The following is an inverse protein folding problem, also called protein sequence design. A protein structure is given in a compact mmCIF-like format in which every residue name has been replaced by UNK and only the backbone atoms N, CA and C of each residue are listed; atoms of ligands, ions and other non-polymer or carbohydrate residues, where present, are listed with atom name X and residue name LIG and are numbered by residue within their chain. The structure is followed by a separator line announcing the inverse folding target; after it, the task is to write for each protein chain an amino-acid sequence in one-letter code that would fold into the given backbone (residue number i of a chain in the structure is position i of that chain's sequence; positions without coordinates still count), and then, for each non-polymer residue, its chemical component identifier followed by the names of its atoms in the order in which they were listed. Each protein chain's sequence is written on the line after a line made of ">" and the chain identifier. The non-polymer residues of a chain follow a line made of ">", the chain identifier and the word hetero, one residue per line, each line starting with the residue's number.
data_IF_238961754147
#
_entry.id   IF_238961754147
#
_cell.length_a   1.000
_cell.length_b   1.000
_cell.length_c   1.000
_cell.angle_alpha   90.00
_cell.angle_beta   90.00
_cell.angle_gamma   90.00
#
_symmetry.space_group_name_H-M   'P 1'
#
loop_
_entity.id
_entity.type
_entity.pdbx_description
1 polymer ?
#
# COMPACT_ATOMS: atom_id res chain seq x y z
N UNK A 1 25.06 12.89 1.40
CA UNK A 1 23.74 12.65 0.89
C UNK A 1 23.05 11.79 1.72
N UNK A 2 22.45 12.00 2.89
CA UNK A 2 21.82 11.02 3.56
C UNK A 2 20.14 11.31 3.78
N UNK A 3 19.20 11.46 2.77
CA UNK A 3 18.07 11.45 2.90
C UNK A 3 16.58 10.63 2.56
N UNK A 4 17.45 9.35 2.56
CA UNK A 4 16.64 7.81 2.56
C UNK A 4 16.11 7.29 4.07
N UNK A 5 16.60 8.06 5.04
CA UNK A 5 16.76 7.01 6.35
C UNK A 5 16.34 7.45 7.43
N UNK A 6 15.05 8.69 7.13
CA UNK A 6 14.30 9.01 8.24
C UNK A 6 12.47 9.19 7.86
N UNK A 7 12.49 8.11 6.95
CA UNK A 7 10.83 7.70 6.57
C UNK A 7 10.50 7.02 8.03
N UNK A 8 9.51 7.62 8.84
CA UNK A 8 8.89 7.35 9.80
C UNK A 8 8.08 6.05 9.53
N UNK A 9 8.55 5.43 10.72
CA UNK A 9 7.61 3.98 10.84
C UNK A 9 6.54 3.65 9.89
N UNK A 10 5.35 4.83 10.13
CA UNK A 10 4.09 4.62 9.53
C UNK A 10 4.33 4.79 7.79
N UNK A 11 5.15 5.90 7.25
CA UNK A 11 5.76 5.76 5.41
C UNK A 11 6.55 4.44 5.07
N UNK A 12 6.83 3.53 5.99
CA UNK A 12 7.64 2.38 5.60
C UNK A 12 6.07 1.27 5.10
N UNK A 13 4.84 1.29 6.18
CA UNK A 13 4.03 0.73 6.31
C UNK A 13 2.98 1.03 4.89
N UNK A 14 3.48 2.51 4.66
CA UNK A 14 2.29 2.66 2.92
C UNK A 14 3.26 2.56 2.36
N UNK A 15 4.62 2.56 1.95
CA UNK A 15 5.50 2.31 1.47
C UNK A 15 5.31 0.62 0.34
N UNK A 16 5.09 -0.35 1.91
CA UNK A 16 4.77 -1.65 2.06
C UNK A 16 3.37 -2.43 1.17
N UNK A 17 2.69 -1.10 1.60
CA UNK A 17 0.99 -1.67 1.12
C UNK A 17 1.22 -1.09 -0.54
N UNK A 18 1.25 0.45 -1.01
CA UNK A 18 1.73 0.36 -2.14
C UNK A 18 3.05 -0.80 -3.26
N UNK A 19 3.86 -1.35 -2.31
CA UNK A 19 4.64 -2.52 -3.12
C UNK A 19 3.43 -3.17 -3.49
N UNK A 20 3.00 -3.67 -2.48
CA UNK A 20 1.86 -4.67 -2.44
C UNK A 20 0.70 -4.63 -3.88
N UNK A 21 0.03 -3.14 -4.13
CA UNK A 21 -0.39 -2.79 -5.07
C UNK A 21 -0.09 -2.71 -6.32
N UNK A 22 1.56 -2.73 -6.61
CA UNK A 22 1.59 -2.79 -7.83
C UNK A 22 2.27 -4.09 -8.00
N UNK A 23 2.15 -5.24 -7.25
CA UNK A 23 2.40 -6.86 -7.56
C UNK A 23 1.40 -6.93 -7.98
N UNK A 24 -0.06 -6.35 -7.38
CA UNK A 24 -1.06 -6.87 -7.73
C UNK A 24 -1.69 -6.44 -8.79
N UNK A 25 -1.27 -5.11 -9.29
CA UNK A 25 -1.80 -4.57 -10.93
C UNK A 25 -0.93 -5.71 -11.96
N UNK A 26 0.37 -5.82 -11.52
CA UNK A 26 0.82 -6.26 -12.52
C UNK A 26 0.45 -7.51 -12.59
N UNK A 27 0.23 -8.47 -11.78
CA UNK A 27 -0.51 -9.89 -11.62
C UNK A 27 -1.67 -9.88 -12.56
N UNK A 28 -2.70 -8.62 -12.59
CA UNK A 28 -3.80 -8.48 -13.11
C UNK A 28 -3.72 -8.25 -13.88
N UNK A 29 -2.67 -7.39 -14.97
CA UNK A 29 -2.24 -6.57 -16.01
C UNK A 29 -1.52 -8.27 -16.57
N UNK A 30 -0.96 -9.20 -16.52
CA UNK A 30 0.07 -10.24 -17.36
C UNK A 30 -1.63 -10.87 -17.71
N UNK A 31 -1.63 -11.44 -18.80
CA UNK A 31 -2.55 -11.99 -19.64
C UNK A 31 -1.94 -13.95 -18.79
N UNK A 32 -3.21 -13.18 -17.18
CA UNK A 32 -3.38 -14.52 -16.87
C UNK A 32 -4.67 -15.31 -17.22
N UNK A 33 -4.22 -16.05 -18.19
CA UNK A 33 -5.14 -16.89 -19.54
C UNK A 33 -6.59 -17.78 -18.51
N UNK A 34 -6.32 -17.82 -17.18
CA UNK A 34 -7.23 -18.82 -16.31
C UNK A 34 -8.13 -17.93 -15.18
N UNK A 35 -7.74 -16.58 -14.97
CA UNK A 35 -8.06 -16.31 -13.58
C UNK A 35 -9.26 -15.81 -13.63
N UNK A 36 -10.80 -16.04 -13.60
CA UNK A 36 -12.02 -15.64 -13.68
C UNK A 36 -11.74 -14.22 -12.76
N UNK A 37 -12.42 -12.75 -13.61
CA UNK A 37 -12.41 -12.08 -13.64
C UNK A 37 -12.77 -11.08 -12.51
N UNK A 38 -13.89 -12.05 -11.42
CA UNK A 38 -14.25 -11.40 -10.14
C UNK A 38 -12.76 -11.73 -9.21
N UNK A 39 -12.04 -12.56 -9.22
CA UNK A 39 -11.39 -13.31 -8.23
C UNK A 39 -9.95 -11.97 -8.42
N UNK A 40 -9.56 -11.25 -9.79
CA UNK A 40 -8.75 -10.43 -10.29
C UNK A 40 -8.78 -9.24 -9.28
N UNK A 41 -10.65 -9.06 -9.37
CA UNK A 41 -10.75 -7.75 -8.74
C UNK A 41 -11.18 -7.56 -7.48
N UNK A 42 -11.40 -8.70 -6.59
CA UNK A 42 -11.12 -9.00 -5.17
C UNK A 42 -9.52 -8.37 -4.57
N UNK A 43 -9.19 -9.26 -5.74
CA UNK A 43 -7.32 -8.62 -5.11
C UNK A 43 -7.18 -7.86 -4.69
N UNK A 44 -7.16 -6.82 -6.28
CA UNK A 44 -7.43 -5.56 -6.56
C UNK A 44 -7.82 -4.39 -5.59
N UNK A 45 -9.39 -5.39 -5.42
CA UNK A 45 -9.93 -4.59 -4.07
C UNK A 45 -9.36 -4.68 -2.77
N UNK A 46 -8.76 -5.66 -2.42
CA UNK A 46 -8.24 -6.27 -0.96
C UNK A 46 -6.68 -5.14 -1.23
N UNK A 47 -5.94 -5.10 -2.25
CA UNK A 47 -4.66 -4.04 -1.89
C UNK A 47 -5.00 -3.09 -2.05
N UNK A 48 -6.16 -2.46 -2.54
CA UNK A 48 -6.36 -0.79 -2.37
C UNK A 48 -7.11 -0.28 -1.11
N UNK A 49 -7.75 -1.28 -0.35
CA UNK A 49 -7.98 -1.32 0.96
C UNK A 49 -6.84 -1.28 1.87
N UNK A 50 -6.03 -2.33 1.54
CA UNK A 50 -4.76 -2.01 2.86
C UNK A 50 -4.17 -0.43 2.53
N UNK A 51 -3.84 -0.13 1.50
CA UNK A 51 -3.09 1.02 1.07
C UNK A 51 -3.93 2.18 2.25
N UNK A 52 -5.07 2.22 1.75
CA UNK A 52 -5.75 3.34 2.35
C UNK A 52 -5.97 3.21 4.40
N UNK A 53 -5.81 1.99 4.47
CA UNK A 53 -5.66 1.53 6.02
C UNK A 53 -4.28 2.33 6.38
N UNK A 54 -3.39 1.80 5.41
CA UNK A 54 -2.20 2.09 6.05
C UNK A 54 -1.84 3.62 6.07
N UNK A 55 -2.40 4.70 5.15
CA UNK A 55 -2.42 5.99 5.29
C UNK A 55 -2.94 6.58 5.76
N UNK A 56 -4.34 5.74 6.52
CA UNK A 56 -5.30 6.46 7.53
C UNK A 56 -4.53 6.27 8.72
N UNK A 57 -3.76 5.10 8.80
CA UNK A 57 -2.72 4.79 9.88
C UNK A 57 -1.78 6.07 10.29
N UNK A 58 -1.25 6.13 9.21
CA UNK A 58 -0.08 7.27 9.02
C UNK A 58 -0.71 8.80 9.32
N UNK A 59 -1.88 9.39 8.80
CA UNK A 59 -2.26 10.69 9.38
C UNK A 59 -2.78 10.17 10.72
N UNK A 60 -3.36 9.60 11.50
CA UNK A 60 -3.36 9.37 12.63
C UNK A 60 -2.60 9.45 13.55
N UNK A 61 -1.51 8.87 13.26
CA UNK A 61 -0.36 8.68 13.80
C UNK A 61 0.48 10.23 14.31
N UNK A 62 0.80 10.77 12.64
CA UNK A 62 1.42 12.25 12.57
C UNK A 62 0.52 13.69 13.15
N UNK A 63 -0.93 13.17 13.33
CA UNK A 63 -1.79 14.22 13.77
C UNK A 63 -1.31 13.71 15.96
N UNK A 64 -0.74 12.58 16.62
CA UNK A 64 -0.27 12.58 17.84
C UNK A 64 1.29 12.90 17.89
N UNK A 65 1.73 13.23 17.16
CA UNK A 65 3.31 13.68 17.43
C UNK A 65 2.98 15.08 17.97
N UNK A 66 3.05 15.57 19.78
CA UNK A 66 3.42 16.61 20.00
C UNK A 66 4.87 17.01 19.13
N UNK A 67 4.79 18.24 18.58
CA UNK A 67 5.94 19.04 18.25
C UNK A 67 6.07 19.35 19.49
N UNK A 68 7.60 18.88 19.59
CA UNK A 68 8.92 19.19 20.94
C UNK A 68 9.52 20.56 19.97
#
# INVERSE_FOLDING_TARGET
>A
MQLINMLEPQYHEELRALRNLEKTIRACGLPTAMAPGQAQTEMLATALKDVVNARKLAIRKSRFTPFK
#
